data_IF_552582193015
#
_entry.id   IF_552582193015
#
_cell.length_a   1.000
_cell.length_b   1.000
_cell.length_c   1.000
_cell.angle_alpha   90.00
_cell.angle_beta   90.00
_cell.angle_gamma   90.00
#
_symmetry.space_group_name_H-M   'P 1'
#
loop_
_entity.id
_entity.type
_entity.pdbx_description
1 polymer ?
#
# COMPACT_ATOMS: atom_id res chain seq x y z
N UNK A 1 -1.71 -1.52 -45.30
CA UNK A 1 -0.84 -2.19 -43.75
C UNK A 1 -1.37 -1.61 -42.51
N UNK A 2 -1.97 -2.70 -42.09
CA UNK A 2 -2.17 -2.19 -40.72
C UNK A 2 -0.83 -1.95 -39.78
N UNK A 3 -1.11 -0.97 -39.02
CA UNK A 3 0.46 -1.01 -37.82
C UNK A 3 -0.30 -2.08 -36.71
N UNK A 4 0.33 -2.89 -36.31
CA UNK A 4 0.10 -4.03 -35.13
C UNK A 4 0.00 -2.96 -33.97
N UNK A 5 -1.44 -3.49 -33.61
CA UNK A 5 -1.44 -2.54 -32.51
C UNK A 5 -0.33 -3.42 -31.33
N UNK A 6 0.76 -2.83 -31.08
CA UNK A 6 1.43 -2.88 -29.80
C UNK A 6 0.84 -3.31 -28.17
N UNK A 7 0.77 -4.77 -28.01
CA UNK A 7 0.31 -5.52 -26.55
C UNK A 7 0.81 -4.06 -25.45
N UNK A 8 -0.34 -3.46 -25.33
CA UNK A 8 -0.40 -2.28 -24.42
C UNK A 8 -0.02 -3.21 -23.19
N UNK A 9 1.29 -3.28 -22.37
CA UNK A 9 1.84 -3.83 -21.47
C UNK A 9 0.71 -3.98 -20.34
N UNK A 10 0.34 -5.18 -19.31
CA UNK A 10 -0.73 -4.73 -18.78
C UNK A 10 -0.11 -3.75 -17.46
N UNK A 11 -0.80 -2.50 -17.57
CA UNK A 11 -0.57 -1.40 -16.67
C UNK A 11 -0.65 -1.80 -14.79
N UNK A 12 0.65 -2.04 -14.84
CA UNK A 12 0.84 -3.12 -13.81
C UNK A 12 1.12 -1.42 -12.45
N UNK A 13 1.12 -1.65 -11.79
CA UNK A 13 0.86 -0.67 -10.51
C UNK A 13 1.28 -1.24 -9.15
N UNK A 14 1.88 -0.40 -8.60
CA UNK A 14 2.61 -0.85 -7.14
C UNK A 14 1.59 -0.77 -6.54
N UNK A 15 1.24 -2.33 -5.65
CA UNK A 15 0.58 -2.44 -4.32
C UNK A 15 1.44 -1.53 -2.88
N UNK A 16 1.25 -1.29 -2.25
CA UNK A 16 1.60 -1.57 -0.82
C UNK A 16 1.10 -1.44 0.28
N UNK A 17 1.73 -2.33 1.07
CA UNK A 17 1.62 -2.67 2.39
C UNK A 17 2.19 -2.19 3.28
N UNK A 18 1.65 -1.30 4.20
CA UNK A 18 2.10 -0.79 5.52
C UNK A 18 1.91 -1.43 6.54
N UNK A 19 2.66 -1.89 7.20
CA UNK A 19 2.17 -2.50 8.57
C UNK A 19 3.05 -1.85 10.13
N UNK A 20 2.19 -1.44 10.65
CA UNK A 20 2.49 -0.41 12.53
C UNK A 20 2.70 -1.78 13.69
N UNK A 21 3.58 -2.07 14.07
CA UNK A 21 3.59 -2.80 15.34
C UNK A 21 2.79 -1.90 16.69
N UNK A 22 2.03 -2.60 17.04
CA UNK A 22 1.02 -1.52 18.27
C UNK A 22 1.85 -1.27 19.73
N UNK A 23 2.78 -2.26 19.74
CA UNK A 23 3.65 -2.45 20.91
C UNK A 23 4.98 -1.25 20.70
N UNK A 24 4.99 -1.38 19.93
CA UNK A 24 7.19 -0.56 19.48
C UNK A 24 6.60 0.69 18.76
N UNK A 25 5.07 0.90 18.22
CA UNK A 25 5.06 2.00 17.00
C UNK A 25 6.73 1.49 16.10
N UNK A 26 6.83 0.32 15.76
CA UNK A 26 7.68 -0.10 14.38
C UNK A 26 7.19 0.03 13.19
N UNK A 27 7.47 0.57 12.35
CA UNK A 27 6.88 0.00 11.34
C UNK A 27 7.90 -0.08 9.73
N UNK A 28 7.01 -0.76 9.39
CA UNK A 28 7.34 -1.77 8.17
C UNK A 28 6.58 -1.48 6.91
N UNK A 29 7.31 -1.53 5.53
CA UNK A 29 6.45 -1.18 4.04
C UNK A 29 7.28 -2.06 3.38
N UNK A 30 6.35 -2.99 2.70
CA UNK A 30 6.49 -3.82 1.64
C UNK A 30 5.60 -3.26 0.32
N UNK A 31 6.62 -2.96 -0.92
CA UNK A 31 5.71 -2.61 -1.94
C UNK A 31 5.45 -4.06 -3.22
N UNK A 32 4.81 -4.34 -4.07
CA UNK A 32 4.63 -5.59 -5.08
C UNK A 32 4.03 -4.90 -6.10
N UNK A 33 4.65 -5.23 -7.46
CA UNK A 33 3.90 -4.63 -8.60
C UNK A 33 3.10 -5.47 -8.84
N UNK A 34 1.65 -5.61 -9.55
CA UNK A 34 0.76 -5.94 -8.88
C UNK A 34 -0.46 -5.94 -10.48
N UNK A 35 -1.17 -6.56 -11.60
CA UNK A 35 -1.40 -5.77 -12.46
C UNK A 35 -3.06 -4.72 -12.04
N UNK A 36 -3.38 -3.60 -12.77
CA UNK A 36 -4.31 -2.59 -12.28
C UNK A 36 -5.52 -3.63 -12.05
N UNK A 37 -6.71 -3.35 -11.08
CA UNK A 37 -7.49 -3.77 -10.51
C UNK A 37 -8.67 -3.19 -11.42
N UNK A 38 -8.79 -3.87 -12.55
CA UNK A 38 -10.52 -3.24 -13.43
C UNK A 38 -11.52 -2.82 -12.83
N UNK A 39 -12.03 -3.71 -11.33
CA UNK A 39 -13.03 -3.23 -10.87
C UNK A 39 -12.54 -3.13 -9.32
N UNK A 40 -13.46 -2.29 -8.67
CA UNK A 40 -13.24 -2.36 -7.10
C UNK A 40 -13.41 -3.85 -6.18
N UNK A 41 -13.89 -4.60 -6.65
CA UNK A 41 -14.25 -5.86 -6.19
C UNK A 41 -12.99 -6.67 -6.34
N UNK A 42 -12.16 -6.87 -7.25
CA UNK A 42 -11.13 -7.09 -7.65
C UNK A 42 -9.98 -6.55 -7.11
N UNK A 43 -10.21 -4.85 -6.82
CA UNK A 43 -9.29 -4.01 -6.08
C UNK A 43 -9.55 -4.61 -4.62
N UNK A 44 -10.51 -5.15 -3.96
CA UNK A 44 -10.35 -5.60 -2.39
C UNK A 44 -9.85 -6.85 -2.48
N UNK A 45 -9.78 -7.70 -2.90
CA UNK A 45 -9.37 -9.31 -3.19
C UNK A 45 -7.84 -8.87 -3.43
N UNK A 46 -7.46 -8.34 -4.50
CA UNK A 46 -5.76 -8.10 -4.76
C UNK A 46 -5.25 -7.52 -3.40
N UNK A 47 -6.07 -6.61 -2.47
CA UNK A 47 -5.50 -6.26 -1.44
C UNK A 47 -5.61 -7.14 0.05
N UNK A 48 -6.44 -7.76 -0.26
CA UNK A 48 -6.43 -8.86 0.85
C UNK A 48 -5.86 -9.87 1.06
N UNK A 49 -5.44 -10.37 -0.58
CA UNK A 49 -4.32 -11.32 -0.71
C UNK A 49 -2.98 -11.06 -0.72
N UNK A 50 -2.80 -9.91 -0.84
CA UNK A 50 -1.27 -9.36 -0.70
C UNK A 50 -1.31 -9.38 0.86
N UNK A 51 -2.03 -8.62 2.05
CA UNK A 51 -1.81 -8.43 2.99
C UNK A 51 -1.70 -10.27 3.65
N UNK A 52 -2.90 -11.26 3.24
CA UNK A 52 -2.95 -12.46 3.85
C UNK A 52 -1.95 -12.92 3.63
N UNK A 53 -0.91 -12.61 2.09
CA UNK A 53 0.55 -13.36 2.03
C UNK A 53 1.31 -12.56 3.07
N UNK A 54 1.56 -11.61 3.64
CA UNK A 54 2.45 -10.69 4.67
C UNK A 54 2.26 -10.99 6.18
N UNK A 55 0.59 -10.97 6.97
CA UNK A 55 0.27 -11.09 7.49
C UNK A 55 -1.08 -12.07 7.72
N UNK A 56 -0.09 -13.50 7.60
CA UNK A 56 -1.50 -14.69 7.84
C UNK A 56 -2.40 -14.47 8.90
N UNK A 57 -3.27 -14.22 8.87
CA UNK A 57 -4.19 -14.30 9.92
C UNK A 57 -4.61 -12.79 10.17
N UNK A 58 -4.34 -11.70 9.66
CA UNK A 58 -5.24 -10.19 9.75
C UNK A 58 -6.25 -10.42 8.99
N UNK A 59 -7.34 -9.64 9.75
CA UNK A 59 -8.80 -9.72 9.41
C UNK A 59 -8.56 -7.53 8.74
N UNK A 60 -9.44 -7.84 7.87
CA UNK A 60 -10.08 -6.85 7.65
C UNK A 60 -10.98 -5.89 7.98
N UNK A 61 -10.39 -4.75 8.41
CA UNK A 61 -11.32 -3.88 9.52
C UNK A 61 -12.25 -2.81 8.85
N UNK A 62 -11.43 -2.13 7.74
CA UNK A 62 -12.26 -1.09 6.73
C UNK A 62 -11.69 -0.97 5.07
N UNK A 63 -12.42 -0.76 4.51
CA UNK A 63 -12.31 -0.37 2.93
C UNK A 63 -12.16 1.61 3.11
N UNK A 64 -11.68 2.20 2.97
CA UNK A 64 -11.60 3.75 2.76
C UNK A 64 -11.22 4.13 1.31
N UNK A 65 -11.14 4.89 0.64
CA UNK A 65 -10.41 5.86 -0.69
C UNK A 65 -8.99 4.98 -1.63
N UNK A 66 -9.85 3.50 -2.11
CA UNK A 66 -8.88 2.96 -2.89
C UNK A 66 -7.87 2.11 -1.55
N UNK A 67 -7.54 2.52 -0.40
CA UNK A 67 -7.01 1.59 0.78
C UNK A 67 -8.03 0.47 1.75
N UNK A 68 -6.89 -0.16 2.13
CA UNK A 68 -7.65 -1.36 3.10
C UNK A 68 -6.96 -1.37 4.74
N UNK A 69 -7.97 -1.51 5.55
CA UNK A 69 -7.28 -1.47 6.79
C UNK A 69 -7.37 -2.62 7.53
N UNK A 70 -5.90 -3.71 7.86
CA UNK A 70 -6.52 -5.17 8.31
C UNK A 70 -5.72 -4.66 9.83
N UNK A 71 -6.23 -5.80 10.84
CA UNK A 71 -5.58 -5.75 11.84
C UNK A 71 -5.39 -7.26 12.64
N UNK A 72 -3.89 -7.72 13.01
CA UNK A 72 -3.63 -8.84 13.22
C UNK A 72 -3.71 -8.65 14.41
N UNK A 73 -2.98 -9.86 15.27
CA UNK A 73 -2.27 -9.60 16.87
C UNK A 73 -1.34 -8.38 17.67
N UNK A 74 -0.61 -7.82 16.58
CA UNK A 74 0.20 -7.25 16.50
C UNK A 74 0.38 -5.78 16.07
N UNK A 75 -0.07 -5.73 14.59
CA UNK A 75 -0.28 -4.69 13.66
C UNK A 75 -1.14 -4.03 13.31
N UNK A 76 -1.32 -3.00 12.93
CA UNK A 76 -1.96 -2.26 12.21
C UNK A 76 -1.81 -2.39 10.95
N UNK A 77 -2.43 -2.72 10.03
CA UNK A 77 -1.84 -3.04 8.57
C UNK A 77 -2.54 -1.83 7.48
N UNK A 78 -2.10 -1.33 6.55
CA UNK A 78 -2.59 -0.84 5.69
C UNK A 78 -2.14 -0.92 4.24
N UNK A 79 -2.97 -1.35 3.31
CA UNK A 79 -2.65 -1.94 1.95
C UNK A 79 -3.49 -0.66 0.72
N UNK A 80 -2.78 -0.05 0.22
CA UNK A 80 -3.38 0.77 -0.93
C UNK A 80 -2.46 0.73 -2.36
N UNK A 81 -2.94 0.86 -3.31
CA UNK A 81 -2.32 1.07 -5.04
C UNK A 81 -1.61 3.03 -4.75
N UNK A 82 0.04 2.49 -4.69
CA UNK A 82 0.50 4.03 -5.08
C UNK A 82 0.39 4.30 -7.01
N UNK A 83 -0.20 5.10 -7.10
CA UNK A 83 0.04 5.95 -8.41
C UNK A 83 1.22 5.84 -8.86
N UNK A 84 1.73 5.68 -10.38
CA UNK A 84 3.07 5.53 -11.08
C UNK A 84 3.20 6.81 -11.05
N UNK A 85 3.80 7.80 -9.60
CA UNK A 85 4.03 9.02 -9.91
C UNK A 85 5.62 9.11 -10.25
N UNK A 86 5.38 10.46 -11.62
CA UNK A 86 6.29 10.91 -12.20
C UNK A 86 6.96 11.73 -11.24
N UNK A 87 7.56 11.46 -10.03
CA UNK A 87 8.70 12.34 -9.64
C UNK A 87 8.12 12.54 -7.95
N UNK A 88 7.65 11.62 -7.25
CA UNK A 88 8.11 11.51 -5.71
C UNK A 88 8.57 10.88 -4.79
N UNK A 89 9.53 10.41 -5.13
CA UNK A 89 10.58 10.67 -4.21
C UNK A 89 9.93 10.88 -2.66
N UNK A 90 9.29 10.64 -2.12
CA UNK A 90 9.47 10.95 -0.25
C UNK A 90 9.60 9.43 0.37
N UNK A 91 10.95 9.73 1.02
CA UNK A 91 11.05 8.69 2.00
C UNK A 91 10.12 9.31 3.49
N UNK A 92 9.03 8.02 3.72
CA UNK A 92 7.95 8.91 4.98
C UNK A 92 9.28 8.50 6.43
N UNK A 93 10.59 9.16 6.38
CA UNK A 93 11.01 9.49 7.76
C UNK A 93 11.42 10.61 8.39
N UNK A 94 10.59 11.64 7.61
CA UNK A 94 11.18 13.01 8.24
C UNK A 94 9.59 13.51 8.79
N UNK A 95 9.16 13.08 10.09
CA UNK A 95 7.59 13.53 10.65
C UNK A 95 8.33 13.79 12.17
N UNK A 96 9.70 13.33 12.65
CA UNK A 96 10.29 13.39 13.90
C UNK A 96 11.13 15.19 14.41
N UNK A 97 11.38 15.74 12.93
CA UNK A 97 12.18 16.88 12.72
C UNK A 97 11.40 18.24 12.86
N UNK A 98 10.68 18.38 13.66
CA UNK A 98 9.66 19.41 14.01
C UNK A 98 9.33 19.44 15.55
N UNK A 99 9.38 18.90 16.17
CA UNK A 99 9.07 18.88 18.00
C UNK A 99 10.03 20.07 18.90
N UNK A 100 11.06 20.48 18.26
CA UNK A 100 12.53 21.05 18.96
C UNK A 100 12.30 22.91 18.81
N UNK A 101 10.84 23.62 18.19
CA UNK A 101 11.03 24.69 18.44
C UNK A 101 10.11 25.33 18.94
N UNK A 102 9.73 24.69 20.04
CA UNK A 102 8.71 25.07 21.36
C UNK A 102 9.74 25.49 22.35
N UNK A 103 10.66 25.55 22.35
CA UNK A 103 11.15 25.78 23.41
C UNK A 103 12.98 26.32 23.46
N UNK A 104 13.05 27.39 22.32
CA UNK A 104 14.02 28.13 22.21
C UNK A 104 13.85 29.49 22.41
#
# INVERSE_FOLDING_TARGET
>A
MEPAAKAAAPDAVTLVVEARDLDTDARSRECRSVRSPGTPLEQRRQLAEAVGTLHPGAKLRSFADGAATFLDRQHLIVAFYAEPSPGRSRPQARQDARQEELFA
#
